data_IF_031482655242
#
_entry.id   IF_031482655242
#
_cell.length_a   1.000
_cell.length_b   1.000
_cell.length_c   1.000
_cell.angle_alpha   90.00
_cell.angle_beta   90.00
_cell.angle_gamma   90.00
#
_symmetry.space_group_name_H-M   'P 1'
#
loop_
_entity.id
_entity.type
_entity.pdbx_description
1 polymer ?
#
# COMPACT_ATOMS: atom_id res chain seq x y z
N UNK A 1 15.77 -1.81 5.45
CA UNK A 1 16.02 -3.37 5.06
C UNK A 1 17.47 -2.67 4.84
N UNK A 2 18.17 -3.52 5.93
CA UNK A 2 19.87 -3.68 5.66
C UNK A 2 20.41 -3.60 4.48
N UNK A 3 20.28 -2.95 3.44
CA UNK A 3 20.32 -3.22 1.82
C UNK A 3 21.93 -2.87 1.56
N UNK A 4 22.51 -1.91 2.65
CA UNK A 4 24.22 -1.74 2.46
C UNK A 4 24.85 -2.77 3.23
N UNK A 5 24.42 -3.55 4.07
CA UNK A 5 25.09 -4.71 4.66
C UNK A 5 24.91 -5.95 3.58
N UNK A 6 23.76 -6.17 2.50
CA UNK A 6 23.72 -7.16 1.83
C UNK A 6 24.56 -7.09 0.84
N UNK A 7 24.56 -5.66 0.20
CA UNK A 7 25.78 -5.35 -0.71
C UNK A 7 26.83 -5.90 -0.11
N UNK A 8 27.28 -4.99 1.23
CA UNK A 8 28.69 -5.45 1.15
C UNK A 8 29.25 -6.78 1.69
N UNK A 9 28.44 -7.66 1.46
CA UNK A 9 28.21 -9.19 1.78
C UNK A 9 28.26 -10.12 0.41
N UNK A 10 27.96 -8.80 -0.88
CA UNK A 10 27.85 -9.95 -2.13
C UNK A 10 27.34 -10.59 -2.04
N UNK A 11 25.72 -10.52 -0.88
CA UNK A 11 24.45 -11.04 -1.25
C UNK A 11 23.71 -10.46 -2.48
N UNK A 12 23.45 -11.65 -2.98
CA UNK A 12 22.18 -11.33 -3.92
C UNK A 12 20.73 -11.33 -3.87
N UNK A 13 20.03 -10.43 -4.21
CA UNK A 13 18.14 -10.05 -3.56
C UNK A 13 17.85 -10.36 -5.12
N UNK A 14 16.78 -11.13 -4.92
CA UNK A 14 15.76 -11.67 -5.67
C UNK A 14 14.30 -10.79 -5.24
N UNK A 15 13.48 -10.40 -5.76
CA UNK A 15 11.89 -10.05 -5.63
C UNK A 15 11.06 -10.19 -6.39
N UNK A 16 10.03 -9.57 -6.11
CA UNK A 16 8.27 -10.06 -7.12
C UNK A 16 8.36 -9.03 -8.12
N UNK A 17 8.96 -8.33 -8.83
CA UNK A 17 7.98 -7.23 -9.30
C UNK A 17 6.86 -7.69 -10.50
N UNK A 18 5.97 -6.87 -10.60
CA UNK A 18 5.06 -6.58 -11.92
C UNK A 18 3.85 -8.09 -11.55
N UNK A 19 4.27 -9.40 -11.22
CA UNK A 19 3.68 -10.56 -10.96
C UNK A 19 1.83 -10.08 -9.86
N UNK A 20 2.66 -8.80 -8.82
CA UNK A 20 1.25 -8.59 -7.73
C UNK A 20 0.88 -7.59 -8.17
N UNK A 21 1.21 -6.89 -9.57
CA UNK A 21 0.21 -5.36 -9.28
C UNK A 21 -0.95 -5.23 -9.82
N UNK A 22 -1.47 -5.98 -10.51
CA UNK A 22 -3.09 -6.18 -10.85
C UNK A 22 -4.19 -6.70 -9.84
N UNK A 23 -3.68 -7.56 -8.81
CA UNK A 23 -4.03 -7.66 -7.91
C UNK A 23 -4.31 -6.27 -6.48
N UNK A 24 -2.77 -6.03 -6.19
CA UNK A 24 -2.46 -4.75 -5.08
C UNK A 24 -3.64 -3.74 -5.62
N UNK A 25 -3.61 -3.58 -6.97
CA UNK A 25 -4.50 -2.49 -8.06
C UNK A 25 -6.46 -2.58 -7.48
N UNK A 26 -6.49 -3.91 -7.51
CA UNK A 26 -8.06 -4.43 -7.53
C UNK A 26 -8.26 -4.47 -5.86
N UNK A 27 -7.80 -5.07 -5.15
CA UNK A 27 -7.44 -4.58 -3.33
C UNK A 27 -7.74 -3.15 -3.15
N UNK A 28 -6.92 -2.02 -3.99
CA UNK A 28 -7.11 -0.70 -3.58
C UNK A 28 -8.27 -0.19 -3.83
N UNK A 29 -9.02 -0.57 -5.25
CA UNK A 29 -10.46 -0.43 -5.56
C UNK A 29 -11.12 -0.59 -4.80
N UNK A 30 -10.67 -2.01 -4.60
CA UNK A 30 -12.35 -2.42 -3.39
C UNK A 30 -12.48 -1.91 -2.18
N UNK A 31 -10.90 -1.86 -1.08
CA UNK A 31 -10.67 -0.55 -0.12
C UNK A 31 -11.11 0.27 -0.54
N UNK A 32 -10.60 1.07 -1.49
CA UNK A 32 -11.61 2.50 -1.49
C UNK A 32 -12.72 2.63 -1.62
N UNK A 33 -13.64 1.59 -2.18
CA UNK A 33 -14.89 1.55 -2.09
C UNK A 33 -15.65 1.38 -0.85
N UNK A 34 -15.01 0.27 -0.19
CA UNK A 34 -15.30 -0.56 0.85
C UNK A 34 -15.38 1.14 2.10
N UNK A 35 -14.20 1.59 1.79
CA UNK A 35 -14.04 2.66 2.67
C UNK A 35 -14.56 3.98 2.80
N UNK A 36 -15.34 4.19 1.24
CA UNK A 36 -16.06 5.52 0.62
C UNK A 36 -17.44 4.97 1.14
N UNK A 37 -18.60 3.93 0.84
CA UNK A 37 -19.49 3.70 0.87
C UNK A 37 -20.36 3.18 2.22
N UNK A 38 -18.33 3.07 3.47
CA UNK A 38 -18.99 2.36 5.05
C UNK A 38 -19.36 1.18 4.99
N UNK A 39 -18.93 0.15 3.63
CA UNK A 39 -19.60 -0.93 3.85
C UNK A 39 -19.09 -1.74 4.96
N UNK A 40 -18.19 -1.36 6.00
CA UNK A 40 -17.66 -2.18 7.28
C UNK A 40 -19.76 -1.95 8.36
N UNK A 41 -19.47 -0.75 8.19
CA UNK A 41 -20.46 -0.23 8.64
C UNK A 41 -22.45 -0.94 8.19
N UNK A 42 -22.36 -1.37 7.00
CA UNK A 42 -23.61 -1.25 6.50
C UNK A 42 -23.05 -2.76 5.40
N UNK A 43 -23.35 -4.06 5.67
CA UNK A 43 -23.50 -4.92 4.44
C UNK A 43 -24.28 -4.26 2.85
N UNK A 44 -23.57 -3.60 2.12
CA UNK A 44 -24.41 -4.16 0.76
C UNK A 44 -23.29 -3.37 -0.20
N UNK A 45 -23.33 -4.24 -1.19
CA UNK A 45 -23.54 -4.32 -2.41
C UNK A 45 -22.34 -4.17 -3.40
N UNK A 46 -21.50 -5.07 -3.97
CA UNK A 46 -20.79 -5.64 -5.00
C UNK A 46 -20.66 -5.39 -6.40
N UNK A 47 -21.84 -4.18 -6.75
CA UNK A 47 -22.08 -4.39 -8.39
C UNK A 47 -21.77 -2.93 -9.33
N UNK A 48 -21.58 -2.21 -8.96
CA UNK A 48 -21.32 -1.23 -9.89
C UNK A 48 -20.07 -0.03 -9.94
N UNK A 49 -19.28 -0.74 -10.76
CA UNK A 49 -17.65 0.18 -10.26
C UNK A 49 -17.18 0.46 -11.70
N UNK A 50 -17.77 1.01 -12.51
CA UNK A 50 -17.49 1.66 -14.10
C UNK A 50 -16.97 2.81 -14.18
N UNK A 51 -17.46 3.79 -13.94
CA UNK A 51 -17.47 5.39 -13.99
C UNK A 51 -16.85 6.38 -13.02
N UNK A 52 -16.19 5.57 -11.65
CA UNK A 52 -15.77 7.10 -10.29
C UNK A 52 -15.45 8.03 -10.65
N UNK A 53 -14.92 8.57 -11.39
CA UNK A 53 -14.13 10.20 -11.84
C UNK A 53 -13.36 10.65 -10.67
N UNK A 54 -12.60 9.71 -10.39
CA UNK A 54 -11.06 9.70 -9.71
C UNK A 54 -10.68 11.65 -10.02
N UNK A 55 -10.61 12.17 -8.47
CA UNK A 55 -9.89 13.81 -9.24
C UNK A 55 -8.34 13.51 -8.83
N UNK A 56 -7.84 12.71 -8.19
CA UNK A 56 -6.42 12.78 -7.50
C UNK A 56 -5.75 11.56 -7.04
N UNK A 57 -4.77 11.20 -7.78
CA UNK A 57 -4.17 10.08 -7.42
C UNK A 57 -2.37 10.23 -7.18
N UNK A 58 -2.25 9.83 -6.11
CA UNK A 58 -1.01 9.75 -5.20
C UNK A 58 -0.44 8.38 -5.31
N UNK A 59 0.78 8.41 -5.21
CA UNK A 59 1.52 7.12 -5.72
C UNK A 59 2.77 7.51 -4.92
N UNK A 60 3.24 5.42 -4.12
CA UNK A 60 4.87 5.61 -3.36
C UNK A 60 5.22 4.78 -3.79
N UNK A 61 6.60 4.99 -3.57
CA UNK A 61 7.69 3.76 -4.15
C UNK A 61 9.10 3.52 -3.57
N UNK A 62 9.85 2.91 -4.16
CA UNK A 62 11.79 2.76 -3.83
C UNK A 62 12.06 3.45 -4.53
N UNK A 63 11.62 3.84 -5.66
CA UNK A 63 12.26 5.04 -6.67
C UNK A 63 11.12 5.46 -7.31
N UNK A 64 11.85 6.79 -7.68
CA UNK A 64 10.33 6.98 -8.95
C UNK A 64 10.69 6.79 -9.99
N UNK A 65 9.23 6.78 -10.24
CA UNK A 65 9.16 5.82 -11.71
C UNK A 65 8.80 7.15 -12.96
N UNK A 66 9.74 6.64 -14.18
CA UNK A 66 9.70 7.65 -15.44
C UNK A 66 7.70 8.56 -15.78
N UNK A 67 7.13 7.80 -15.13
CA UNK A 67 5.76 7.79 -15.75
C UNK A 67 5.15 8.44 -14.49
N UNK A 68 5.89 8.75 -13.74
CA UNK A 68 5.51 9.30 -12.53
C UNK A 68 5.42 11.37 -12.49
N UNK A 69 5.94 11.80 -13.63
CA UNK A 69 5.84 13.03 -13.85
C UNK A 69 4.88 13.51 -15.08
N UNK A 70 4.01 12.41 -15.13
CA UNK A 70 2.74 12.65 -16.31
C UNK A 70 1.42 12.76 -15.40
N UNK A 71 1.75 12.38 -13.80
CA UNK A 71 0.56 12.36 -12.66
C UNK A 71 1.00 13.21 -11.73
N UNK A 72 2.04 14.03 -11.39
CA UNK A 72 2.55 15.39 -10.91
C UNK A 72 2.92 14.63 -9.38
N UNK A 73 3.46 13.20 -9.63
CA UNK A 73 4.02 12.46 -8.22
C UNK A 73 4.99 12.72 -7.50
N UNK A 74 4.74 13.34 -6.00
CA UNK A 74 5.78 13.54 -4.77
C UNK A 74 6.30 12.39 -4.84
N UNK A 75 8.11 12.58 -3.95
CA UNK A 75 8.70 11.33 -3.53
C UNK A 75 9.20 11.87 -2.80
N UNK A 76 8.28 11.46 -1.14
CA UNK A 76 8.78 11.24 0.11
C UNK A 76 8.14 9.99 0.57
N UNK A 77 9.02 9.51 1.23
CA UNK A 77 8.46 7.77 1.36
C UNK A 77 7.82 7.38 3.03
N UNK A 78 7.97 8.79 4.16
CA UNK A 78 8.29 8.56 5.29
C UNK A 78 7.63 9.41 5.52
N UNK A 79 6.21 9.55 6.67
CA UNK A 79 5.57 10.32 7.18
C UNK A 79 4.90 11.46 5.83
N UNK A 80 4.68 10.95 4.72
CA UNK A 80 4.83 12.40 3.84
C UNK A 80 3.16 12.48 4.54
N UNK A 81 2.22 11.60 4.55
CA UNK A 81 1.04 11.88 4.96
C UNK A 81 0.84 11.98 6.57
N UNK A 82 1.37 13.33 6.95
CA UNK A 82 1.36 14.01 8.14
C UNK A 82 0.41 14.75 8.47
N UNK A 83 0.42 16.02 9.66
CA UNK A 83 -1.16 16.90 10.12
C UNK A 83 -0.96 17.55 8.88
N UNK A 84 -0.24 18.22 8.35
CA UNK A 84 0.11 19.09 7.37
C UNK A 84 -0.32 18.61 6.28
N UNK A 85 -0.43 17.43 5.69
CA UNK A 85 -0.56 16.62 4.27
C UNK A 85 -2.33 17.11 4.34
N UNK A 86 -3.13 16.35 5.46
CA UNK A 86 -4.04 16.22 6.25
C UNK A 86 -4.89 17.44 6.06
N UNK A 87 -4.43 18.58 6.97
CA UNK A 87 -4.96 19.50 6.92
C UNK A 87 -5.46 20.80 5.65
N UNK A 88 -4.71 20.00 3.94
CA UNK A 88 -4.59 20.47 3.03
C UNK A 88 -5.70 19.48 2.53
N UNK A 89 -6.48 18.56 3.00
CA UNK A 89 -7.72 17.90 2.42
C UNK A 89 -8.90 18.28 2.44
N UNK A 90 -9.45 17.86 1.28
CA UNK A 90 -11.55 18.29 1.95
C UNK A 90 -11.94 17.38 2.73
N UNK A 91 -12.87 18.01 3.93
CA UNK A 91 -13.18 17.12 4.89
C UNK A 91 -14.02 16.00 3.95
N UNK A 92 -14.71 15.94 2.63
CA UNK A 92 -15.40 14.96 2.51
C UNK A 92 -14.42 14.34 1.31
N UNK A 93 -12.93 14.05 1.66
CA UNK A 93 -11.88 13.27 1.47
C UNK A 93 -11.62 11.93 2.20
N UNK A 94 -11.30 10.73 1.23
CA UNK A 94 -11.40 9.40 1.34
C UNK A 94 -9.51 9.01 1.01
N UNK A 95 -8.86 8.74 2.26
CA UNK A 95 -7.64 8.30 2.36
C UNK A 95 -7.55 7.05 2.22
N UNK A 96 -6.16 6.53 1.08
CA UNK A 96 -6.48 4.78 0.85
C UNK A 96 -4.43 4.56 0.75
N UNK A 97 -4.59 3.63 1.52
CA UNK A 97 -3.02 3.84 1.96
C UNK A 97 -3.22 2.07 1.64
N UNK A 98 -2.44 1.32 0.44
CA UNK A 98 -1.88 0.47 0.15
C UNK A 98 -0.48 -0.12 -0.33
N UNK A 99 0.46 1.34 -0.11
CA UNK A 99 1.76 1.14 -0.09
C UNK A 99 2.96 0.75 0.74
N UNK A 100 3.64 1.54 2.18
CA UNK A 100 3.91 1.17 3.09
C UNK A 100 3.05 1.56 4.63
N UNK A 101 3.31 0.93 5.47
CA UNK A 101 2.85 2.18 6.78
C UNK A 101 3.87 3.26 7.56
N UNK A 102 4.94 3.08 6.89
CA UNK A 102 5.65 4.24 7.43
C UNK A 102 5.48 5.83 6.81
N UNK A 103 4.96 5.33 5.34
CA UNK A 103 4.35 6.83 4.62
C UNK A 103 3.24 7.81 5.32
N UNK A 104 2.29 7.12 6.23
CA UNK A 104 1.45 7.97 6.84
C UNK A 104 2.02 7.59 8.40
N UNK A 105 1.72 9.22 8.98
CA UNK A 105 1.82 9.62 10.52
C UNK A 105 0.41 9.08 10.88
N UNK A 106 0.38 7.77 11.68
CA UNK A 106 -1.07 6.82 12.71
C UNK A 106 -1.42 7.55 13.36
N UNK A 107 -0.64 8.93 14.14
CA UNK A 107 -1.24 9.53 14.98
C UNK A 107 -1.66 10.80 14.46
N UNK A 108 -1.35 11.44 13.68
CA UNK A 108 -2.11 12.44 12.37
C UNK A 108 -3.37 12.48 11.56
N UNK A 109 -3.16 10.89 11.54
CA UNK A 109 -4.55 9.92 10.81
C UNK A 109 -5.46 10.01 11.57
N UNK A 110 -5.26 9.58 12.95
CA UNK A 110 -6.20 9.51 13.58
C UNK A 110 -7.10 10.72 14.16
N UNK A 111 -5.91 11.83 14.47
CA UNK A 111 -6.59 13.29 14.69
C UNK A 111 -7.68 13.59 13.91
N UNK A 112 -7.07 13.76 12.45
CA UNK A 112 -7.26 13.84 11.17
C UNK A 112 -9.14 12.99 10.61
N UNK A 113 -9.18 12.10 11.42
CA UNK A 113 -10.18 11.05 11.44
C UNK A 113 -11.52 11.56 12.57
N UNK A 114 -10.81 11.54 14.01
CA UNK A 114 -11.58 11.62 14.91
C UNK A 114 -12.43 13.32 14.97
N UNK A 115 -11.53 14.01 14.73
CA UNK A 115 -12.19 15.36 14.48
C UNK A 115 -12.76 15.99 13.03
N UNK A 116 -13.20 14.93 12.47
CA UNK A 116 -13.58 15.28 11.09
C UNK A 116 -12.84 16.17 9.97
N UNK A 117 -11.36 15.91 9.74
CA UNK A 117 -10.76 17.25 8.70
C UNK A 117 -10.88 16.20 7.68
N UNK A 118 -10.97 14.59 7.23
CA UNK A 118 -11.43 14.11 6.23
C UNK A 118 -12.47 13.25 6.64
N UNK A 119 -13.03 12.69 5.73
CA UNK A 119 -14.54 11.90 6.28
C UNK A 119 -13.93 10.26 6.82
N UNK A 120 -13.33 9.95 5.66
CA UNK A 120 -12.81 7.95 6.15
C UNK A 120 -11.58 8.14 5.58
N UNK A 121 -10.60 6.68 6.05
CA UNK A 121 -9.06 6.26 5.65
C UNK A 121 -9.75 4.60 5.55
N UNK A 122 -9.16 3.97 4.49
CA UNK A 122 -8.71 2.75 4.76
C UNK A 122 -6.88 2.17 3.95
N UNK A 123 -6.53 1.29 4.91
CA UNK A 123 -5.33 0.97 5.35
C UNK A 123 -5.17 -0.51 4.81
N UNK A 124 -4.44 -0.91 3.83
CA UNK A 124 -3.54 -2.71 4.02
C UNK A 124 -2.48 -2.51 4.30
N UNK A 125 -2.02 -1.21 4.88
CA UNK A 125 -0.84 -1.32 5.50
C UNK A 125 -0.54 -0.48 6.88
N UNK A 126 0.23 -1.29 8.01
CA UNK A 126 0.43 -0.32 9.30
C UNK A 126 1.51 -0.75 9.53
N UNK A 127 2.18 0.41 10.79
CA UNK A 127 3.27 0.85 11.41
C UNK A 127 2.82 0.56 13.16
N UNK A 128 3.57 -0.53 13.85
CA UNK A 128 4.01 -1.93 13.48
C UNK A 128 2.54 -2.62 12.32
N UNK A 129 3.48 -3.54 11.89
CA UNK A 129 2.63 -4.65 11.73
C UNK A 129 2.88 -6.03 12.23
N UNK A 130 1.97 -6.67 12.83
CA UNK A 130 0.26 -6.29 12.85
C UNK A 130 0.43 -5.17 13.79
N UNK A 131 -0.86 -4.62 13.53
CA UNK A 131 -1.27 -2.85 14.49
C UNK A 131 -1.59 -4.10 15.42
N UNK A 132 -1.32 -3.11 16.71
CA UNK A 132 -1.98 -3.74 17.94
C UNK A 132 -3.53 -3.33 18.24
N UNK A 133 -4.13 -4.84 19.07
CA UNK A 133 -5.75 -4.76 18.45
C UNK A 133 -6.43 -3.95 19.34
N UNK A 134 -5.39 -2.67 20.34
CA UNK A 134 -5.87 -1.89 21.51
C UNK A 134 -5.46 -0.39 20.59
N UNK A 135 -5.03 -0.69 19.53
CA UNK A 135 -4.72 0.68 18.73
C UNK A 135 -5.74 1.85 18.15
N UNK A 136 -5.69 2.68 18.72
CA UNK A 136 -6.88 3.51 18.53
C UNK A 136 -7.72 3.64 17.10
N UNK A 137 -7.06 3.59 15.92
CA UNK A 137 -7.32 4.04 14.64
C UNK A 137 -8.59 2.39 14.45
N UNK A 138 -8.41 1.16 15.33
CA UNK A 138 -9.23 0.29 14.98
C UNK A 138 -10.38 0.44 16.27
N UNK A 139 -10.75 1.23 17.03
CA UNK A 139 -11.94 2.13 17.32
C UNK A 139 -13.12 3.01 16.40
N UNK A 140 -12.13 3.69 15.32
CA UNK A 140 -12.49 4.32 14.36
C UNK A 140 -13.93 4.17 13.49
N UNK A 141 -14.84 4.06 13.53
CA UNK A 141 -16.06 3.79 12.39
C UNK A 141 -15.69 4.15 11.03
N UNK A 142 -14.62 5.17 10.94
CA UNK A 142 -14.75 5.59 9.49
C UNK A 142 -13.18 5.12 9.38
N UNK A 143 -12.90 4.18 9.48
CA UNK A 143 -11.59 3.74 9.42
C UNK A 143 -11.35 2.11 9.79
N UNK A 144 -10.83 1.51 7.95
CA UNK A 144 -11.37 -0.24 7.52
C UNK A 144 -9.43 -0.12 7.36
N UNK A 145 -8.72 -1.15 8.32
CA UNK A 145 -7.64 -2.06 8.21
C UNK A 145 -7.84 -2.62 7.75
N UNK A 146 -6.75 -3.06 6.92
CA UNK A 146 -6.73 -4.00 6.47
C UNK A 146 -5.47 -5.64 6.80
N UNK A 147 -5.35 -6.76 6.31
CA UNK A 147 -4.30 -7.53 6.84
C UNK A 147 -3.03 -7.30 6.61
N UNK A 148 -2.39 -5.81 5.46
CA UNK A 148 -1.55 -6.39 4.51
C UNK A 148 -2.17 -7.62 3.29
N UNK A 149 -3.17 -7.37 2.66
CA UNK A 149 -3.71 -8.60 1.99
C UNK A 149 -3.86 -7.75 0.10
N UNK A 150 -2.72 -7.04 -0.26
CA UNK A 150 -2.38 -6.66 -1.31
C UNK A 150 -2.82 -7.52 -2.19
N UNK A 151 -1.98 -8.81 -2.34
CA UNK A 151 -1.15 -9.97 -3.44
C UNK A 151 -2.02 -10.86 -3.04
N UNK A 152 -3.07 -11.16 -2.30
CA UNK A 152 -3.16 -12.20 -0.99
C UNK A 152 -4.04 -12.97 -2.06
N UNK A 153 -4.09 -13.23 -3.15
CA UNK A 153 -4.89 -14.08 -3.86
C UNK A 153 -4.32 -15.60 -4.13
N UNK A 154 -4.82 -16.92 -4.45
CA UNK A 154 -4.39 -18.02 -5.00
C UNK A 154 -3.35 -17.72 -5.95
N UNK A 155 -3.62 -17.35 -7.29
CA UNK A 155 -3.11 -16.82 -8.51
C UNK A 155 -1.53 -15.99 -8.31
N UNK A 156 -1.90 -15.23 -7.56
CA UNK A 156 -0.60 -13.80 -7.22
C UNK A 156 0.14 -15.04 -6.61
N UNK A 157 -0.12 -15.58 -5.52
CA UNK A 157 0.55 -16.13 -4.21
C UNK A 157 1.38 -16.85 -5.09
N UNK A 158 1.02 -18.13 -6.35
CA UNK A 158 1.00 -19.01 -6.67
C UNK A 158 2.50 -18.24 -7.81
N UNK A 159 2.31 -17.21 -8.29
CA UNK A 159 3.24 -17.03 -9.42
C UNK A 159 4.49 -16.25 -8.61
N UNK A 160 4.02 -15.16 -7.65
CA UNK A 160 5.23 -14.95 -6.35
C UNK A 160 5.94 -16.27 -6.18
N UNK A 161 5.61 -17.12 -5.43
CA UNK A 161 6.15 -18.39 -4.60
C UNK A 161 7.05 -18.99 -5.90
N UNK A 162 6.69 -19.09 -6.96
CA UNK A 162 7.26 -19.58 -7.97
C UNK A 162 8.60 -19.02 -8.47
N UNK A 163 8.12 -17.32 -8.80
CA UNK A 163 9.15 -16.61 -9.40
C UNK A 163 10.36 -16.73 -8.09
N UNK A 164 9.82 -16.24 -6.80
CA UNK A 164 11.13 -16.41 -6.04
C UNK A 164 11.72 -17.75 -5.60
N UNK A 165 11.20 -18.95 -6.28
CA UNK A 165 11.88 -20.06 -5.66
C UNK A 165 13.15 -20.08 -7.78
N UNK A 166 12.46 -19.43 -8.43
CA UNK A 166 13.61 -19.45 -9.67
C UNK A 166 14.64 -18.52 -9.46
N UNK A 167 14.67 -17.13 -8.68
CA UNK A 167 15.47 -16.33 -7.86
C UNK A 167 16.21 -16.83 -7.10
N UNK A 168 15.84 -17.91 -6.21
CA UNK A 168 16.91 -18.74 -5.19
C UNK A 168 17.74 -19.34 -5.86
N UNK A 169 17.39 -20.28 -6.97
CA UNK A 169 17.59 -21.37 -7.50
C UNK A 169 18.56 -20.64 -8.78
N UNK A 170 18.51 -19.48 -9.05
CA UNK A 170 19.71 -19.01 -10.08
C UNK A 170 20.66 -18.45 -9.21
N UNK A 171 20.42 -17.54 -8.16
CA UNK A 171 20.99 -17.24 -6.87
C UNK A 171 22.30 -17.99 -6.08
N UNK A 172 21.95 -19.75 -6.49
CA UNK A 172 22.50 -20.47 -5.61
C UNK A 172 23.93 -21.19 -6.72
N UNK A 173 22.95 -21.10 -7.95
CA UNK A 173 23.80 -21.98 -9.10
C UNK A 173 24.54 -20.73 -9.95
N UNK A 174 24.67 -19.46 -9.55
CA UNK A 174 25.12 -18.50 -9.97
C UNK A 174 25.38 -18.35 -11.46
N UNK A 175 23.85 -18.55 -11.56
CA UNK A 175 23.00 -17.85 -12.90
C UNK A 175 22.18 -16.78 -12.90
N UNK A 176 21.59 -16.49 -13.79
CA UNK A 176 20.82 -15.02 -13.71
C UNK A 176 19.75 -15.63 -12.68
N UNK A 177 18.97 -14.50 -11.86
CA UNK A 177 17.82 -14.68 -11.62
C UNK A 177 16.74 -13.91 -12.47
N UNK A 178 15.79 -14.39 -12.18
CA UNK A 178 15.01 -13.20 -13.30
C UNK A 178 13.86 -12.55 -13.02
N UNK A 179 14.17 -11.94 -11.56
CA UNK A 179 13.66 -11.10 -10.89
C UNK A 179 15.18 -10.75 -10.14
N UNK A 180 16.25 -10.00 -10.40
CA UNK A 180 17.48 -9.42 -9.50
C UNK A 180 17.48 -8.20 -9.14
N UNK A 181 17.01 -7.93 -8.20
CA UNK A 181 17.54 -5.85 -7.75
C UNK A 181 18.81 -6.06 -8.25
N UNK A 182 19.57 -5.19 -8.80
CA UNK A 182 20.55 -4.24 -9.15
C UNK A 182 20.82 -3.40 -7.98
N UNK A 183 22.26 -3.49 -7.38
CA UNK A 183 22.60 -2.63 -6.61
C UNK A 183 23.53 -1.45 -7.29
#
# INVERSE_FOLDING_TARGET
MAMDEIKKRGVRVGYTPDVLTDATAELTVALLLATARRLPEGMAIARRLKPFGVKRLLYSGRTAKSYAAEVEGEYETQGLCNKDFFCKMKNTAVFINTSRGAVVNQEDLYQALSSGQIACAGLDVTTPEPLPTDHPLLTLKNCVVLPHIGSATYSTRGVMAELSANNLLGGLQGTDMPSELKF
#
